data_IF_384067073242
#
_entry.id   IF_384067073242
#
_cell.length_a   1.000
_cell.length_b   1.000
_cell.length_c   1.000
_cell.angle_alpha   90.00
_cell.angle_beta   90.00
_cell.angle_gamma   90.00
#
_symmetry.space_group_name_H-M   'P 1'
#
loop_
_entity.id
_entity.type
_entity.pdbx_description
1 polymer ?
#
# COMPACT_ATOMS: atom_id res chain seq x y z
N UNK A 1 9.82 -33.01 2.48
CA UNK A 1 9.50 -33.28 1.23
C UNK A 1 7.78 -32.60 1.68
N UNK A 2 7.32 -31.87 1.63
CA UNK A 2 7.24 -30.49 0.04
C UNK A 2 6.04 -28.99 1.58
N UNK A 3 6.39 -27.68 1.10
CA UNK A 3 6.60 -27.48 -0.59
C UNK A 3 7.38 -25.82 0.46
N UNK A 4 8.35 -25.80 -0.38
CA UNK A 4 9.19 -24.48 -0.62
C UNK A 4 8.41 -23.81 -1.84
N UNK A 5 7.36 -23.85 -1.87
CA UNK A 5 6.83 -23.93 -3.48
C UNK A 5 6.61 -21.73 -2.90
N UNK A 6 7.24 -21.45 -4.47
CA UNK A 6 6.73 -19.70 -4.59
C UNK A 6 7.70 -19.15 -4.18
N UNK A 7 8.71 -18.68 -3.84
CA UNK A 7 9.45 -17.59 -4.16
C UNK A 7 9.81 -17.36 -5.80
N UNK A 8 9.06 -17.22 -6.17
CA UNK A 8 8.56 -16.07 -7.41
C UNK A 8 10.18 -14.88 -7.37
N UNK A 9 10.81 -14.72 -8.99
CA UNK A 9 12.00 -13.55 -8.32
C UNK A 9 10.77 -12.33 -7.80
N UNK A 10 11.25 -11.39 -7.50
CA UNK A 10 10.10 -10.21 -7.88
C UNK A 10 11.13 -9.25 -9.03
N UNK A 11 9.88 -9.25 -9.77
CA UNK A 11 9.99 -8.55 -10.86
C UNK A 11 10.39 -6.84 -11.07
N UNK A 12 10.44 -6.42 -11.87
CA UNK A 12 11.22 -5.18 -11.81
C UNK A 12 10.16 -3.91 -11.64
N UNK A 13 8.72 -4.66 -11.56
CA UNK A 13 7.34 -3.88 -11.76
C UNK A 13 7.48 -3.90 -10.00
N UNK A 14 7.11 -5.20 -9.12
CA UNK A 14 7.14 -5.54 -7.85
C UNK A 14 8.00 -4.44 -7.11
N UNK A 15 9.55 -4.63 -7.45
CA UNK A 15 10.31 -3.34 -6.56
C UNK A 15 9.28 -1.90 -6.53
N UNK A 16 9.26 -1.67 -7.58
CA UNK A 16 8.52 -0.33 -7.77
C UNK A 16 7.62 -0.26 -6.94
N UNK A 17 6.55 -1.00 -6.94
CA UNK A 17 5.28 -0.69 -5.49
C UNK A 17 5.88 -0.84 -4.28
N UNK A 18 6.63 -1.77 -3.89
CA UNK A 18 7.45 -1.91 -2.82
C UNK A 18 7.90 -0.93 -2.23
N UNK A 19 8.49 -0.10 -2.83
CA UNK A 19 9.36 1.02 -2.71
C UNK A 19 8.13 2.55 -2.75
N UNK A 20 7.16 2.10 -3.34
CA UNK A 20 5.95 3.04 -3.31
C UNK A 20 5.15 2.93 -1.99
N UNK A 21 4.86 1.85 -1.68
CA UNK A 21 4.60 1.31 -0.27
C UNK A 21 5.20 2.24 0.80
N UNK A 22 6.50 1.78 0.72
CA UNK A 22 7.50 2.13 1.71
C UNK A 22 7.98 3.62 1.71
N UNK A 23 7.40 4.80 0.90
CA UNK A 23 7.53 6.03 0.62
C UNK A 23 6.22 6.82 1.36
N UNK A 24 5.07 6.31 0.90
CA UNK A 24 3.67 6.42 1.80
C UNK A 24 3.68 6.22 3.41
N UNK A 25 4.08 4.84 3.87
CA UNK A 25 3.99 4.43 5.02
C UNK A 25 5.00 5.55 6.39
N UNK A 26 6.29 5.44 5.10
CA UNK A 26 7.29 5.88 5.86
C UNK A 26 6.93 7.92 5.85
N UNK A 27 6.52 8.23 4.94
CA UNK A 27 6.13 9.13 4.86
C UNK A 27 5.16 9.88 6.00
N UNK A 28 4.20 9.08 5.77
CA UNK A 28 2.68 8.82 7.32
C UNK A 28 3.51 9.13 8.33
N UNK A 29 4.10 8.01 8.77
CA UNK A 29 4.85 8.38 10.12
C UNK A 29 5.84 9.67 10.64
N UNK A 30 6.60 9.97 9.48
CA UNK A 30 7.10 11.22 9.74
C UNK A 30 6.44 12.32 9.69
N UNK A 31 5.10 12.48 9.26
CA UNK A 31 4.43 13.55 9.32
C UNK A 31 3.30 13.22 10.27
N UNK A 32 3.65 12.26 11.45
CA UNK A 32 2.55 12.07 12.54
C UNK A 32 1.03 11.90 12.33
N UNK A 33 1.02 11.37 10.90
CA UNK A 33 -0.73 10.85 10.12
C UNK A 33 -0.74 9.87 10.96
N UNK A 34 -2.46 10.21 12.03
CA UNK A 34 -3.44 9.20 12.32
C UNK A 34 -4.10 7.62 10.96
N UNK A 35 -4.50 8.13 9.80
CA UNK A 35 -4.76 7.64 8.66
C UNK A 35 -4.11 8.06 7.43
N UNK A 36 -3.81 6.83 6.54
CA UNK A 36 -3.24 7.39 5.30
C UNK A 36 -4.44 6.62 4.24
N UNK A 37 -5.17 7.57 3.49
CA UNK A 37 -6.07 6.90 2.80
C UNK A 37 -5.68 6.80 1.21
N UNK A 38 -5.96 5.77 0.34
CA UNK A 38 -5.33 5.66 -0.61
C UNK A 38 -6.76 5.44 -1.20
N UNK A 39 -7.02 6.28 -1.96
CA UNK A 39 -8.17 6.90 -2.76
C UNK A 39 -8.20 6.26 -4.65
N UNK A 40 -8.80 5.68 -5.67
CA UNK A 40 -9.21 5.49 -6.45
C UNK A 40 -10.02 6.34 -7.65
N UNK A 41 -9.55 7.67 -8.29
CA UNK A 41 -9.93 8.67 -8.74
C UNK A 41 -10.50 7.96 -10.26
N UNK A 42 -11.09 8.49 -10.97
CA UNK A 42 -11.69 8.13 -12.45
C UNK A 42 -10.22 7.75 -13.25
N UNK A 43 -9.12 8.46 -12.86
CA UNK A 43 -7.87 8.83 -14.23
C UNK A 43 -6.76 8.48 -13.15
N UNK A 44 -6.68 8.70 -11.86
CA UNK A 44 -5.68 9.03 -10.96
C UNK A 44 -6.03 7.50 -9.36
N UNK A 45 -5.05 7.71 -8.89
CA UNK A 45 -4.84 7.42 -7.23
C UNK A 45 -4.74 8.53 -7.07
N UNK A 46 -5.27 9.06 -5.56
CA UNK A 46 -5.03 10.16 -4.47
C UNK A 46 -4.54 9.33 -3.20
N UNK A 47 -3.74 9.67 -2.91
CA UNK A 47 -2.77 9.65 -1.71
C UNK A 47 -3.05 10.93 -0.59
N UNK A 48 -3.87 10.50 0.72
CA UNK A 48 -4.15 11.58 1.54
C UNK A 48 -3.20 11.14 2.67
N UNK A 49 -3.23 12.20 4.14
CA UNK A 49 -2.99 11.32 5.13
C UNK A 49 -3.71 12.42 5.98
N UNK A 50 -4.68 11.67 7.20
CA UNK A 50 -4.45 12.73 8.24
C UNK A 50 -4.09 13.25 9.31
N UNK A 51 -3.50 14.66 9.27
CA UNK A 51 -2.59 14.96 10.17
C UNK A 51 -3.67 15.92 10.96
N UNK A 52 -3.37 15.80 12.56
CA UNK A 52 -4.17 16.56 13.41
C UNK A 52 -6.06 16.58 12.87
N UNK A 53 -6.49 15.78 12.54
CA UNK A 53 -7.76 15.32 12.09
C UNK A 53 -8.39 16.40 10.91
N UNK A 54 -7.12 16.64 9.67
CA UNK A 54 -7.66 17.83 8.58
C UNK A 54 -7.03 16.31 7.86
N UNK A 55 -7.70 16.45 6.52
CA UNK A 55 -7.34 14.98 5.66
C UNK A 55 -6.13 16.16 4.33
N UNK A 56 -5.05 15.65 4.38
CA UNK A 56 -3.88 16.65 3.21
C UNK A 56 -3.46 15.65 2.05
N UNK A 57 -3.25 16.37 1.13
CA UNK A 57 -3.15 16.06 0.00
C UNK A 57 -1.43 15.20 0.04
N UNK A 58 -1.09 14.01 -0.18
CA UNK A 58 0.35 13.66 -0.32
C UNK A 58 0.71 13.84 -1.45
N UNK A 59 0.07 12.84 -2.41
CA UNK A 59 0.83 12.46 -3.82
C UNK A 59 -0.52 11.69 -4.72
N UNK A 60 -0.41 12.17 -6.30
CA UNK A 60 -0.78 11.61 -6.90
C UNK A 60 -0.27 10.58 -7.67
N UNK A 61 -0.91 9.51 -8.25
CA UNK A 61 -0.12 8.99 -8.71
C UNK A 61 -1.25 7.98 -9.72
N UNK A 62 -0.73 7.39 -11.06
CA UNK A 62 -1.70 6.56 -11.83
C UNK A 62 -2.32 5.84 -11.61
N UNK A 63 -3.40 5.46 -12.52
CA UNK A 63 -4.60 4.75 -11.57
C UNK A 63 -4.16 3.20 -11.42
N UNK A 64 -2.76 2.92 -12.65
CA UNK A 64 -2.38 1.38 -12.94
C UNK A 64 -2.06 1.31 -10.97
N UNK A 65 -1.46 2.48 -10.12
CA UNK A 65 -0.17 1.72 -9.01
C UNK A 65 -1.59 1.82 -7.88
N UNK A 66 -2.57 2.24 -8.30
CA UNK A 66 -3.89 2.07 -7.03
C UNK A 66 -3.88 0.57 -7.24
N UNK A 67 -4.17 -0.18 -8.38
CA UNK A 67 -4.20 -1.42 -7.89
C UNK A 67 -3.21 -2.41 -7.43
N UNK A 68 -2.32 -1.99 -7.69
CA UNK A 68 -0.89 -2.80 -7.22
C UNK A 68 -0.83 -2.66 -5.96
N UNK A 69 -0.91 -1.17 -5.37
CA UNK A 69 -0.87 -0.93 -4.25
C UNK A 69 -1.86 -1.84 -3.10
N UNK A 70 -2.94 -1.60 -3.90
CA UNK A 70 -4.02 -2.68 -3.06
C UNK A 70 -3.88 -4.17 -2.88
N UNK A 71 -3.51 -4.85 -3.94
CA UNK A 71 -3.06 -5.76 -4.04
C UNK A 71 -1.91 -5.84 -3.19
N UNK A 72 -0.77 -5.48 -3.05
CA UNK A 72 0.48 -5.24 -2.35
C UNK A 72 -0.06 -5.32 -0.79
N UNK A 73 -0.77 -4.62 -0.51
CA UNK A 73 -1.35 -4.06 0.68
C UNK A 73 -2.52 -5.34 1.66
N UNK A 74 -2.94 -6.11 0.65
CA UNK A 74 -3.55 -7.52 0.68
C UNK A 74 -2.76 -8.25 0.99
N UNK A 75 -1.87 -8.48 0.11
CA UNK A 75 -0.81 -9.64 0.70
C UNK A 75 0.11 -9.44 1.71
N UNK A 76 0.23 -8.36 1.87
CA UNK A 76 0.87 -7.87 3.41
C UNK A 76 -0.10 -8.26 4.77
N UNK A 77 -1.37 -7.78 4.36
CA UNK A 77 -2.19 -7.90 5.66
C UNK A 77 -3.09 -9.66 5.42
N UNK A 78 -2.45 -10.55 4.30
CA UNK A 78 -2.88 -11.56 4.61
C UNK A 78 -4.49 -11.66 4.07
N UNK A 79 -5.07 -10.84 3.29
CA UNK A 79 -6.47 -10.42 2.71
C UNK A 79 -6.32 -11.34 1.44
N UNK A 80 -7.69 -11.86 1.21
CA UNK A 80 -7.84 -12.22 -0.43
C UNK A 80 -7.60 -10.90 -1.50
N UNK A 81 -6.75 -11.31 -2.68
CA UNK A 81 -6.73 -10.54 -3.31
C UNK A 81 -7.52 -10.86 -4.39
N UNK A 82 -8.22 -12.10 -4.61
CA UNK A 82 -9.25 -12.52 -5.85
C UNK A 82 -10.88 -11.74 -5.50
N UNK A 83 -11.09 -11.55 -4.02
CA UNK A 83 -12.36 -10.72 -3.16
C UNK A 83 -12.42 -9.50 -3.84
N UNK A 84 -12.86 -8.40 -4.61
CA UNK A 84 -12.69 -6.76 -4.56
C UNK A 84 -14.34 -6.28 -4.38
N UNK A 85 -15.40 -7.44 -4.14
CA UNK A 85 -16.41 -6.51 -3.95
C UNK A 85 -17.08 -6.08 -2.71
N UNK A 86 -16.40 -7.23 -1.69
CA UNK A 86 -16.75 -7.22 -0.02
C UNK A 86 -15.75 -6.31 0.50
N UNK A 87 -16.03 -5.74 1.61
CA UNK A 87 -15.04 -5.48 2.51
C UNK A 87 -14.01 -5.87 3.29
N UNK A 88 -12.86 -5.91 3.62
CA UNK A 88 -11.70 -6.61 3.87
C UNK A 88 -11.35 -6.16 5.42
N UNK A 89 -10.97 -6.78 6.43
CA UNK A 89 -10.49 -6.04 7.42
C UNK A 89 -9.11 -6.53 7.43
N UNK A 90 -8.20 -6.16 7.83
CA UNK A 90 -6.81 -6.94 8.33
C UNK A 90 -5.74 -6.36 8.69
N UNK A 91 -4.53 -6.64 9.30
CA UNK A 91 -3.30 -6.26 10.55
C UNK A 91 -2.41 -6.52 9.58
N UNK A 92 -1.27 -5.63 9.12
CA UNK A 92 0.28 -5.25 9.22
C UNK A 92 1.10 -4.68 9.77
N UNK A 93 2.51 -5.37 10.00
CA UNK A 93 3.29 -4.78 11.34
C UNK A 93 4.33 -3.94 9.96
N UNK A 94 4.81 -2.78 9.88
CA UNK A 94 5.72 -1.75 8.90
C UNK A 94 6.86 -1.73 10.34
N UNK A 95 8.44 -1.97 9.49
CA UNK A 95 9.22 -1.47 10.28
C UNK A 95 10.03 -0.02 9.40
N UNK A 96 9.92 0.94 10.33
CA UNK A 96 10.49 2.41 9.59
C UNK A 96 11.79 2.69 10.36
N UNK A 97 12.62 2.53 9.64
CA UNK A 97 13.76 2.60 10.18
C UNK A 97 15.21 2.53 9.61
N UNK A 98 15.05 1.14 8.98
CA UNK A 98 16.68 0.30 8.21
C UNK A 98 16.86 1.14 7.83
N UNK A 99 17.44 2.36 6.71
CA UNK A 99 18.21 2.65 6.35
C UNK A 99 20.18 2.36 6.35
#
# INVERSE_FOLDING_TARGET
>A
MTQNSLRKPLEASDFHIIRLWHEIASSAVIKDASDIHIEAQQNSCIVRFRIHGDLCLFKAYPKTDHIRLITRIKILAKLDIAEQRLPQDGRLAITVGDS
#
